data_IF_351870142679
#
_entry.id   IF_351870142679
#
_cell.length_a   1.000
_cell.length_b   1.000
_cell.length_c   1.000
_cell.angle_alpha   90.00
_cell.angle_beta   90.00
_cell.angle_gamma   90.00
#
_symmetry.space_group_name_H-M   'P 1'
#
loop_
_entity.id
_entity.type
_entity.pdbx_description
1 polymer ?
#
# COMPACT_ATOMS: atom_id res chain seq x y z
N UNK A 1 -15.99 10.17 12.54
CA UNK A 1 -15.82 9.47 11.24
C UNK A 1 -14.08 9.80 10.79
N UNK A 2 -14.13 8.35 10.50
CA UNK A 2 -12.51 8.25 10.20
C UNK A 2 -12.88 9.01 8.09
N UNK A 3 -11.84 9.35 8.08
CA UNK A 3 -11.65 10.24 6.86
C UNK A 3 -10.08 9.62 6.11
N UNK A 4 -10.29 9.45 4.80
CA UNK A 4 -8.86 8.71 4.44
C UNK A 4 -8.43 9.67 3.75
N UNK A 5 -8.26 10.73 3.46
CA UNK A 5 -7.60 12.01 3.94
C UNK A 5 -7.07 12.49 5.35
N UNK A 6 -5.79 12.97 5.35
CA UNK A 6 -5.49 13.58 6.56
C UNK A 6 -4.23 14.51 6.53
N UNK A 7 -4.06 15.09 7.25
CA UNK A 7 -2.68 16.37 7.00
C UNK A 7 -1.28 15.54 7.86
N UNK A 8 -0.19 15.71 8.10
CA UNK A 8 1.18 15.66 8.20
C UNK A 8 1.40 16.88 7.90
N UNK A 9 2.43 17.29 9.21
CA UNK A 9 3.72 17.48 9.13
C UNK A 9 5.01 17.40 9.57
N UNK A 10 6.18 17.84 8.89
CA UNK A 10 7.30 17.53 8.97
C UNK A 10 8.33 18.59 8.88
N UNK A 11 9.17 19.02 10.05
CA UNK A 11 9.98 19.99 10.35
C UNK A 11 11.20 19.46 9.49
N UNK A 12 11.52 20.59 8.20
CA UNK A 12 12.99 20.46 7.56
C UNK A 12 13.84 21.19 7.64
N UNK A 13 14.35 21.75 8.87
CA UNK A 13 15.38 22.53 9.57
C UNK A 13 16.48 23.00 8.06
N UNK A 14 17.39 22.67 8.05
CA UNK A 14 18.15 23.08 7.14
C UNK A 14 18.28 22.30 5.40
N UNK A 15 16.99 21.76 5.28
CA UNK A 15 16.82 20.74 4.00
C UNK A 15 15.16 22.01 3.29
N UNK A 16 14.70 22.92 3.89
CA UNK A 16 13.73 23.65 3.89
C UNK A 16 13.35 24.42 2.34
N UNK A 17 14.91 24.83 2.18
CA UNK A 17 14.77 26.03 1.14
C UNK A 17 14.95 24.75 -0.19
N UNK A 18 15.81 23.72 0.28
CA UNK A 18 15.75 23.19 -1.43
C UNK A 18 14.70 21.89 -1.48
N UNK A 19 13.84 21.73 -0.08
CA UNK A 19 12.65 20.43 -0.72
C UNK A 19 11.60 21.83 -1.21
N UNK A 20 11.65 23.18 -0.58
CA UNK A 20 10.42 23.91 -1.12
C UNK A 20 10.64 24.75 -2.57
N UNK A 21 12.30 25.16 -2.70
CA UNK A 21 12.45 25.05 -4.42
C UNK A 21 12.20 24.16 -5.44
N UNK A 22 12.71 22.88 -4.52
CA UNK A 22 12.23 21.39 -5.44
C UNK A 22 11.11 21.08 -5.69
N UNK A 23 10.23 21.21 -5.01
CA UNK A 23 8.63 21.03 -4.85
C UNK A 23 7.96 22.03 -5.99
N UNK A 24 8.36 23.12 -6.07
CA UNK A 24 7.47 24.78 -6.50
C UNK A 24 8.19 24.88 -7.97
N UNK A 25 9.80 23.82 -8.35
CA UNK A 25 10.27 24.59 -9.93
C UNK A 25 10.46 23.28 -10.52
N UNK A 26 10.45 21.99 -10.00
CA UNK A 26 10.51 20.48 -10.87
C UNK A 26 8.83 20.23 -11.14
N UNK A 27 8.93 20.14 -12.06
CA UNK A 27 7.52 19.44 -13.02
C UNK A 27 7.70 18.02 -12.73
N UNK A 28 8.32 17.09 -12.01
CA UNK A 28 7.97 15.98 -11.43
C UNK A 28 6.94 15.83 -10.14
N UNK A 29 7.29 17.50 -9.66
CA UNK A 29 6.39 17.93 -7.93
C UNK A 29 5.24 18.80 -8.32
N UNK A 30 4.88 18.92 -9.31
CA UNK A 30 3.82 19.72 -9.59
C UNK A 30 2.51 19.47 -9.34
N UNK A 31 1.96 18.39 -8.96
CA UNK A 31 0.90 17.79 -8.23
C UNK A 31 0.76 17.77 -6.62
N UNK A 32 2.18 17.15 -6.25
CA UNK A 32 2.65 17.85 -4.67
C UNK A 32 2.32 19.24 -4.20
N UNK A 33 3.11 19.94 -5.10
CA UNK A 33 3.00 21.38 -4.76
C UNK A 33 1.47 22.11 -4.22
N UNK A 34 0.13 21.52 -4.91
CA UNK A 34 -1.13 21.59 -5.01
C UNK A 34 -1.74 21.28 -3.49
N UNK A 35 -0.88 19.99 -2.75
CA UNK A 35 -1.52 19.63 -2.04
C UNK A 35 -0.85 19.62 -0.40
N UNK A 36 0.29 20.41 -0.91
CA UNK A 36 0.88 20.75 0.72
C UNK A 36 1.36 22.27 0.76
N UNK A 37 1.67 22.67 1.92
CA UNK A 37 1.59 23.95 2.36
C UNK A 37 3.45 24.19 3.01
N UNK A 38 4.05 25.05 2.66
CA UNK A 38 5.16 25.53 3.48
C UNK A 38 5.04 26.87 4.46
N UNK A 39 5.32 26.72 5.42
CA UNK A 39 5.70 27.76 6.69
C UNK A 39 6.92 27.98 6.60
N UNK A 40 7.16 29.62 6.20
CA UNK A 40 8.81 29.82 6.17
C UNK A 40 9.35 30.12 7.55
N UNK A 41 8.18 30.96 8.91
CA UNK A 41 9.03 31.22 10.09
C UNK A 41 9.16 29.64 10.64
N UNK A 42 8.41 28.76 10.68
CA UNK A 42 8.38 27.20 11.72
C UNK A 42 9.45 26.22 10.83
N UNK A 43 10.24 26.77 9.34
CA UNK A 43 10.23 25.96 8.32
C UNK A 43 9.65 24.36 8.23
N UNK A 44 8.65 24.77 8.37
CA UNK A 44 7.68 23.02 8.16
C UNK A 44 7.06 23.35 6.80
N UNK A 45 7.07 21.98 6.44
CA UNK A 45 5.78 21.47 5.21
C UNK A 45 4.88 20.51 5.90
N UNK A 46 3.51 21.04 5.83
CA UNK A 46 2.41 20.29 6.57
C UNK A 46 1.56 19.87 4.29
N UNK A 47 1.64 18.42 4.52
CA UNK A 47 0.38 18.18 3.27
C UNK A 47 -0.20 17.22 3.54
N UNK A 48 -0.81 17.02 2.51
CA UNK A 48 -2.37 15.85 2.58
C UNK A 48 -1.43 14.52 2.81
N UNK A 49 -2.19 13.73 2.95
CA UNK A 49 -1.93 11.94 2.99
C UNK A 49 -2.96 11.32 3.10
N UNK A 50 -2.89 9.85 2.21
CA UNK A 50 -3.93 9.11 2.70
C UNK A 50 -3.84 7.51 3.82
N UNK A 51 -4.82 7.53 4.15
CA UNK A 51 -5.08 5.68 5.20
C UNK A 51 -6.45 5.60 4.96
N UNK A 52 -6.90 4.02 5.48
CA UNK A 52 -7.72 3.62 4.55
C UNK A 52 -8.01 2.66 6.19
N UNK A 53 -8.61 3.06 7.35
CA UNK A 53 -8.68 2.89 8.47
C UNK A 53 -10.26 2.33 8.88
N UNK A 54 -11.04 1.37 8.51
CA UNK A 54 -12.50 0.93 8.77
C UNK A 54 -13.05 1.14 10.21
N UNK A 55 -14.17 1.55 10.18
CA UNK A 55 -14.49 1.41 11.84
C UNK A 55 -14.62 0.71 12.28
N UNK A 56 -14.96 0.42 13.62
CA UNK A 56 -15.48 -0.25 14.56
C UNK A 56 -14.62 -1.20 15.32
N UNK A 57 -14.74 -1.98 16.08
CA UNK A 57 -13.79 -3.26 16.91
C UNK A 57 -14.37 -4.50 16.67
N UNK A 58 -14.22 -5.16 15.62
CA UNK A 58 -15.26 -5.93 15.09
C UNK A 58 -14.45 -7.33 15.50
N UNK A 59 -14.28 -7.78 15.95
CA UNK A 59 -13.76 -9.01 16.49
C UNK A 59 -13.81 -10.24 15.56
N UNK A 60 -14.75 -10.03 14.85
CA UNK A 60 -15.09 -10.91 13.62
C UNK A 60 -14.29 -11.26 12.15
N UNK A 61 -13.41 -10.55 12.47
CA UNK A 61 -12.75 -10.56 11.02
C UNK A 61 -11.22 -10.80 11.10
N UNK A 62 -10.27 -10.85 10.78
CA UNK A 62 -8.46 -10.90 10.13
C UNK A 62 -8.72 -9.82 9.69
N UNK A 63 -8.26 -9.24 10.23
CA UNK A 63 -7.65 -7.68 9.54
C UNK A 63 -6.05 -7.99 8.79
N UNK A 64 -6.38 -7.43 7.67
CA UNK A 64 -5.19 -7.47 6.59
C UNK A 64 -4.67 -5.89 6.38
N UNK A 65 -3.29 -5.71 6.11
CA UNK A 65 -3.14 -4.24 6.29
C UNK A 65 -2.28 -4.38 4.55
N UNK A 66 -2.84 -4.04 3.57
CA UNK A 66 -2.45 -3.37 2.18
C UNK A 66 -1.26 -2.38 2.19
N UNK A 67 -0.31 -2.58 2.00
CA UNK A 67 1.21 -1.50 2.62
C UNK A 67 1.62 -1.07 1.05
N UNK A 68 1.94 -0.06 0.66
CA UNK A 68 2.46 0.97 -0.08
C UNK A 68 3.66 1.79 0.16
N UNK A 69 4.06 2.44 -0.81
CA UNK A 69 5.93 2.76 -0.23
C UNK A 69 5.32 4.23 0.32
N UNK A 70 4.29 5.27 -0.66
CA UNK A 70 3.84 6.19 -0.61
C UNK A 70 2.88 6.36 -1.62
N UNK A 71 1.94 7.12 -0.73
CA UNK A 71 0.53 7.96 -1.69
C UNK A 71 0.78 8.55 -2.93
N UNK A 72 -0.11 8.42 -4.09
CA UNK A 72 0.34 9.64 -5.41
C UNK A 72 -0.16 10.72 -4.85
N UNK A 73 0.32 11.98 -5.35
CA UNK A 73 -0.61 13.04 -4.93
C UNK A 73 -2.00 13.04 -5.57
N UNK A 74 -2.36 12.50 -7.07
CA UNK A 74 -3.36 12.36 -7.66
C UNK A 74 -4.55 12.17 -6.86
N UNK A 75 -4.27 10.78 -5.97
CA UNK A 75 -4.59 9.71 -5.49
C UNK A 75 -5.48 10.42 -3.86
N UNK A 76 -4.65 11.32 -3.39
CA UNK A 76 -4.79 12.03 -2.34
C UNK A 76 -6.05 13.36 -2.70
N UNK A 77 -5.99 14.02 -3.16
CA UNK A 77 -6.51 15.09 -4.35
C UNK A 77 -7.88 14.50 -4.26
N UNK A 78 -7.80 12.84 -4.87
CA UNK A 78 -8.95 12.40 -5.54
C UNK A 78 -9.77 11.83 -4.39
N UNK A 79 -9.30 11.44 -3.43
CA UNK A 79 -10.01 11.11 -1.98
C UNK A 79 -9.45 9.76 -1.42
N UNK A 80 -8.95 8.72 -2.71
CA UNK A 80 -8.72 7.27 -2.57
C UNK A 80 -7.56 7.00 -3.21
N UNK A 81 -6.38 5.69 -2.38
CA UNK A 81 -5.59 5.54 -3.19
C UNK A 81 -6.14 4.84 -4.22
N UNK A 82 -4.86 4.78 -5.20
CA UNK A 82 -4.75 4.57 -6.53
C UNK A 82 -6.28 4.99 -7.53
N UNK A 83 -6.53 5.98 -7.30
CA UNK A 83 -7.57 6.67 -8.47
C UNK A 83 -7.12 7.38 -9.43
N UNK A 84 -5.24 7.40 -9.03
CA UNK A 84 -4.81 8.06 -10.34
C UNK A 84 -4.87 7.31 -12.00
N UNK A 85 -5.53 7.96 -12.92
CA UNK A 85 -6.12 7.52 -14.27
C UNK A 85 -5.48 5.82 -14.25
N UNK A 86 -3.84 5.89 -14.14
CA UNK A 86 -3.08 4.86 -14.34
C UNK A 86 -3.03 3.13 -13.45
N UNK A 87 -3.76 3.47 -12.24
CA UNK A 87 -3.89 2.60 -11.20
C UNK A 87 -5.67 2.41 -10.52
N UNK A 88 -6.18 3.16 -11.28
CA UNK A 88 -7.74 2.88 -11.12
C UNK A 88 -7.98 1.32 -11.32
N UNK A 89 -7.45 0.59 -12.00
CA UNK A 89 -7.63 -1.02 -12.59
C UNK A 89 -7.60 -1.96 -11.57
N UNK A 90 -6.46 -1.13 -10.52
CA UNK A 90 -6.31 -1.75 -9.04
C UNK A 90 -7.27 -2.12 -8.34
N UNK A 91 -8.36 -1.62 -7.93
CA UNK A 91 -9.43 -1.76 -7.72
C UNK A 91 -10.58 -2.59 -8.23
N UNK A 92 -10.38 -3.18 -9.76
CA UNK A 92 -11.11 -3.86 -10.63
C UNK A 92 -10.33 -5.39 -10.02
N UNK A 93 -9.39 -5.15 -10.27
CA UNK A 93 -8.19 -6.41 -9.90
C UNK A 93 -8.58 -6.94 -8.21
N UNK A 94 -8.61 -5.92 -7.30
CA UNK A 94 -9.00 -6.49 -6.00
C UNK A 94 -10.07 -6.75 -5.71
N UNK A 95 -10.84 -6.59 -6.23
CA UNK A 95 -12.37 -7.63 -6.29
C UNK A 95 -13.00 -8.26 -6.84
N UNK A 96 -11.75 -8.55 -7.73
CA UNK A 96 -11.86 -9.95 -8.75
C UNK A 96 -11.41 -11.20 -7.60
N UNK A 97 -10.88 -10.60 -6.33
CA UNK A 97 -10.19 -11.57 -5.37
C UNK A 97 -11.90 -12.65 -4.93
N UNK A 98 -11.45 -14.04 -4.64
CA UNK A 98 -12.58 -14.54 -4.32
C UNK A 98 -12.99 -14.86 -2.86
N UNK A 99 -12.07 -13.71 -2.19
CA UNK A 99 -12.19 -13.64 -0.88
C UNK A 99 -13.01 -12.19 -0.23
N UNK A 100 -13.20 -11.30 -1.65
CA UNK A 100 -13.81 -10.10 -1.32
C UNK A 100 -14.87 -9.85 -2.88
N UNK A 101 -16.57 -9.78 -2.32
CA UNK A 101 -17.43 -9.84 -2.41
C UNK A 101 -18.05 -8.53 -2.64
N UNK A 102 -18.74 -7.66 -3.25
CA UNK A 102 -18.83 -6.42 -3.05
C UNK A 102 -20.52 -6.51 -3.97
N UNK A 103 -21.04 -5.18 -3.76
CA UNK A 103 -22.65 -5.28 -4.00
C UNK A 103 -22.31 -4.51 -5.92
N UNK A 104 -23.53 -4.51 -6.12
CA UNK A 104 -23.51 -4.34 -8.30
C UNK A 104 -23.04 -2.85 -8.01
N UNK A 105 -23.27 -2.13 -6.86
CA UNK A 105 -23.13 -0.63 -6.48
C UNK A 105 -21.97 -0.25 -7.18
N UNK A 106 -20.98 -1.45 -6.05
CA UNK A 106 -19.35 -1.14 -6.01
C UNK A 106 -18.99 -1.29 -7.26
N UNK A 107 -19.38 -2.96 -8.08
CA UNK A 107 -18.86 -3.08 -9.24
C UNK A 107 -18.98 -2.42 -10.59
N UNK A 108 -20.37 -1.75 -10.48
CA UNK A 108 -21.04 -0.77 -11.41
C UNK A 108 -19.79 0.73 -11.41
N UNK A 109 -19.45 0.48 -10.28
CA UNK A 109 -18.66 2.37 -10.07
C UNK A 109 -17.48 2.20 -11.03
N UNK A 110 -16.85 0.96 -10.08
CA UNK A 110 -14.98 -0.03 -10.58
C UNK A 110 -15.14 0.26 -12.29
N UNK A 111 -16.59 -0.30 -12.45
CA UNK A 111 -15.94 -0.56 -14.26
C UNK A 111 -16.38 0.42 -14.93
N UNK A 112 -17.47 1.41 -14.11
CA UNK A 112 -17.79 2.75 -15.04
C UNK A 112 -16.66 4.07 -13.94
N UNK A 113 -15.45 4.12 -14.12
CA UNK A 113 -15.38 5.10 -13.07
C UNK A 113 -15.36 6.67 -13.58
N UNK A 114 -15.87 6.85 -12.77
CA UNK A 114 -16.35 8.28 -13.00
C UNK A 114 -15.76 9.85 -11.77
N UNK A 115 -16.50 10.43 -11.21
CA UNK A 115 -16.13 11.40 -10.29
C UNK A 115 -16.41 11.26 -8.86
N UNK A 116 -17.73 10.33 -8.84
CA UNK A 116 -18.00 9.49 -7.66
C UNK A 116 -17.52 8.50 -7.00
N UNK A 117 -16.84 7.59 -7.92
CA UNK A 117 -16.05 6.38 -7.91
C UNK A 117 -15.21 6.42 -6.24
N UNK A 118 -14.75 7.55 -6.31
CA UNK A 118 -13.65 7.82 -4.98
C UNK A 118 -14.54 7.67 -4.03
N UNK A 119 -15.37 8.06 -3.61
CA UNK A 119 -16.24 8.48 -2.19
C UNK A 119 -17.45 6.83 -2.23
N UNK A 120 -18.25 6.73 -3.31
CA UNK A 120 -18.49 5.32 -3.12
C UNK A 120 -17.40 4.03 -3.07
N UNK A 121 -16.73 4.51 -3.17
CA UNK A 121 -15.29 3.06 -2.55
C UNK A 121 -15.25 3.60 -1.32
N UNK A 122 -14.73 4.96 -1.09
CA UNK A 122 -14.51 5.22 0.48
C UNK A 122 -15.29 4.68 1.55
N UNK A 123 -16.84 4.91 1.09
CA UNK A 123 -17.90 4.34 2.30
C UNK A 123 -17.75 3.41 2.23
N UNK A 124 -17.98 2.60 1.15
CA UNK A 124 -17.27 0.86 0.85
C UNK A 124 -16.35 0.41 2.33
N UNK A 125 -15.31 1.29 1.84
CA UNK A 125 -14.15 0.67 2.91
C UNK A 125 -14.30 0.91 4.33
N UNK A 126 -14.89 2.27 4.29
CA UNK A 126 -14.66 2.51 6.09
C UNK A 126 -15.28 1.80 6.66
N UNK A 127 -16.65 1.47 6.01
CA UNK A 127 -17.99 1.17 6.79
C UNK A 127 -18.07 -0.39 6.49
N UNK A 128 -17.02 -1.05 5.96
CA UNK A 128 -16.61 -2.43 5.63
C UNK A 128 -17.86 -2.58 4.81
N UNK A 129 -18.88 -2.27 3.99
CA UNK A 129 -19.94 -2.44 3.34
C UNK A 129 -19.61 -3.67 2.37
N UNK A 130 -18.25 -4.91 2.13
CA UNK A 130 -18.72 -5.84 1.28
C UNK A 130 -18.30 -7.08 2.21
N UNK A 131 -19.06 -8.18 2.03
CA UNK A 131 -19.26 -9.57 2.19
C UNK A 131 -17.76 -10.22 1.59
N UNK A 132 -16.58 -10.69 2.84
CA UNK A 132 -15.36 -11.29 2.70
C UNK A 132 -15.00 -11.49 4.43
N UNK A 133 -14.01 -12.18 4.04
CA UNK A 133 -13.38 -12.68 5.29
C UNK A 133 -11.92 -11.57 5.82
N UNK A 134 -11.48 -11.20 5.33
CA UNK A 134 -10.24 -10.39 5.64
C UNK A 134 -11.13 -8.59 6.14
N UNK A 135 -10.93 -7.77 6.65
CA UNK A 135 -11.03 -6.74 6.80
C UNK A 135 -9.59 -5.90 6.37
N UNK A 136 -10.35 -4.55 5.54
CA UNK A 136 -9.03 -4.37 4.66
C UNK A 136 -8.25 -3.10 5.89
N UNK A 137 -7.34 -2.80 5.57
CA UNK A 137 -6.68 -2.01 6.12
C UNK A 137 -5.28 -1.22 4.62
N UNK A 138 -5.57 -0.17 4.44
CA UNK A 138 -4.83 0.30 3.52
C UNK A 138 -3.76 1.53 4.28
N UNK A 139 -2.72 1.45 3.74
CA UNK A 139 -1.39 2.29 4.64
C UNK A 139 -0.41 2.47 3.74
N UNK A 140 0.50 3.33 3.82
CA UNK A 140 1.54 3.86 3.30
C UNK A 140 3.04 3.88 4.38
N UNK A 141 4.30 3.13 4.03
CA UNK A 141 5.51 3.29 5.09
C UNK A 141 5.91 4.70 4.73
N UNK A 142 5.84 5.74 4.11
CA UNK A 142 6.08 6.83 4.18
C UNK A 142 4.74 7.48 3.75
N UNK A 143 4.59 8.68 4.09
CA UNK A 143 2.85 9.51 4.48
C UNK A 143 3.08 10.61 2.92
N UNK A 144 4.52 10.65 2.78
CA UNK A 144 4.88 12.05 2.03
C UNK A 144 4.54 11.93 0.24
N UNK A 145 3.28 11.99 -0.64
CA UNK A 145 2.91 11.81 -1.62
C UNK A 145 4.14 12.08 -2.68
N UNK A 146 4.32 11.55 -3.72
CA UNK A 146 4.77 12.03 -4.73
C UNK A 146 4.54 10.87 -5.68
N UNK A 147 4.67 11.50 -7.13
CA UNK A 147 4.10 10.48 -8.61
C UNK A 147 4.82 8.73 -8.52
N UNK A 148 6.21 9.16 -8.18
CA UNK A 148 6.71 7.32 -7.96
C UNK A 148 7.75 7.45 -6.87
N UNK A 149 8.00 6.61 -5.79
CA UNK A 149 8.58 6.14 -4.87
C UNK A 149 10.20 6.52 -4.66
N UNK A 150 10.81 7.13 -6.55
CA UNK A 150 11.79 7.33 -6.87
C UNK A 150 11.49 8.90 -6.67
N UNK A 151 10.66 9.72 -6.88
CA UNK A 151 11.15 11.17 -6.76
C UNK A 151 10.95 11.42 -5.18
N UNK A 152 10.48 10.96 -3.98
CA UNK A 152 10.66 10.78 -2.63
C UNK A 152 11.90 10.53 -2.53
N UNK A 153 12.53 9.88 -2.85
CA UNK A 153 14.50 9.66 -2.69
C UNK A 153 15.31 10.89 -3.46
N UNK A 154 14.88 11.05 -4.72
CA UNK A 154 15.03 13.00 -5.14
C UNK A 154 15.09 13.93 -4.13
N UNK A 155 13.48 13.70 -3.47
CA UNK A 155 13.59 15.61 -2.80
C UNK A 155 14.40 15.12 -1.44
N UNK A 156 14.79 14.20 -0.94
CA UNK A 156 15.66 13.80 0.50
C UNK A 156 16.94 13.55 -0.14
N UNK A 157 17.51 13.75 -1.75
CA UNK A 157 18.95 13.12 -2.27
C UNK A 157 19.81 13.36 -0.87
N UNK A 158 20.23 14.91 -0.16
CA UNK A 158 21.18 15.05 0.30
C UNK A 158 21.58 14.28 1.62
N UNK A 159 22.57 14.55 2.23
CA UNK A 159 22.83 13.74 3.29
C UNK A 159 21.96 13.56 4.36
N UNK A 160 22.30 15.20 4.84
CA UNK A 160 20.97 15.44 5.85
C UNK A 160 19.79 14.89 5.15
N UNK A 161 19.50 15.47 3.95
CA UNK A 161 18.29 15.00 3.79
C UNK A 161 17.59 13.77 3.69
N UNK A 162 18.50 12.67 3.51
CA UNK A 162 17.87 11.60 3.84
C UNK A 162 17.85 10.85 5.23
N UNK A 163 18.86 11.68 6.21
CA UNK A 163 18.58 11.47 8.00
C UNK A 163 16.89 11.96 7.93
N UNK A 164 16.69 12.97 7.64
CA UNK A 164 15.65 13.68 7.66
C UNK A 164 14.71 12.60 7.70
N UNK A 165 14.51 12.23 6.12
CA UNK A 165 13.53 11.15 5.64
C UNK A 165 13.55 9.68 6.32
N UNK A 166 14.46 9.65 6.96
CA UNK A 166 14.48 8.07 8.09
C UNK A 166 13.38 8.57 9.63
N UNK A 167 14.26 9.96 10.04
CA UNK A 167 13.45 10.28 10.95
C UNK A 167 11.92 10.79 10.97
N UNK A 168 11.00 12.03 9.78
CA UNK A 168 10.29 12.46 9.67
C UNK A 168 9.35 11.55 8.90
N UNK A 169 9.38 10.61 8.36
CA UNK A 169 9.09 9.87 7.42
C UNK A 169 8.99 8.21 7.59
N UNK A 170 10.36 7.77 7.33
CA UNK A 170 10.48 6.14 7.46
C UNK A 170 9.93 5.36 8.88
N UNK A 171 10.92 6.01 10.20
CA UNK A 171 10.71 5.30 11.77
C UNK A 171 9.56 5.75 12.20
N UNK A 172 9.09 7.45 11.90
CA UNK A 172 7.77 7.42 12.50
C UNK A 172 6.10 6.41 11.54
N UNK A 173 6.47 6.38 10.00
CA UNK A 173 5.46 5.73 9.28
C UNK A 173 5.48 4.14 9.90
N UNK A 174 6.84 3.46 10.00
CA UNK A 174 6.88 2.35 10.57
C UNK A 174 6.51 2.07 12.27
N UNK A 175 6.62 3.16 12.79
CA UNK A 175 5.85 3.37 14.21
C UNK A 175 4.44 2.91 14.33
N UNK A 176 3.92 3.92 13.51
CA UNK A 176 2.15 4.26 13.11
C UNK A 176 1.58 3.26 12.25
N UNK A 177 2.82 2.37 11.68
CA UNK A 177 1.92 0.83 11.09
C UNK A 177 1.85 -0.12 12.34
N UNK A 178 2.92 -0.65 12.96
CA UNK A 178 2.50 -1.19 14.18
C UNK A 178 1.59 -1.03 15.17
N UNK A 179 1.22 0.48 15.50
CA UNK A 179 0.44 0.74 16.15
C UNK A 179 -0.47 0.17 16.05
N UNK A 180 -1.50 0.69 14.48
CA UNK A 180 -2.29 0.35 14.23
C UNK A 180 -2.80 -1.44 13.88
N UNK A 181 -1.28 -1.46 13.79
CA UNK A 181 -1.74 -3.34 13.42
C UNK A 181 -1.93 -4.18 14.82
N UNK A 182 -1.39 -3.24 15.87
CA UNK A 182 -1.65 -3.98 17.73
C UNK A 182 -3.04 -3.46 17.70
N UNK A 183 -3.48 -2.37 17.66
CA UNK A 183 -5.13 -1.81 18.12
C UNK A 183 -6.12 -2.39 17.61
N UNK A 184 -5.49 -3.11 15.88
CA UNK A 184 -6.71 -3.77 15.14
C UNK A 184 -6.80 -5.16 14.85
N UNK A 185 -5.28 -5.48 15.75
CA UNK A 185 -5.14 -7.22 15.48
C UNK A 185 -4.80 -7.50 14.05
N UNK A 186 -3.87 -6.64 13.57
CA UNK A 186 -3.32 -6.85 12.00
C UNK A 186 -2.40 -8.08 12.00
N UNK A 187 -2.21 -9.08 11.73
CA UNK A 187 -1.27 -9.56 12.05
C UNK A 187 -0.47 -10.09 10.33
N UNK A 188 -1.07 -9.38 9.69
CA UNK A 188 -0.68 -9.77 8.37
C UNK A 188 -0.39 -8.55 7.41
N UNK A 189 0.23 -8.20 6.82
CA UNK A 189 0.81 -7.00 6.00
C UNK A 189 0.52 -7.81 4.39
N UNK A 190 0.35 -7.13 3.26
CA UNK A 190 0.56 -7.85 2.20
C UNK A 190 0.99 -6.11 1.50
N UNK A 191 2.27 -6.32 1.16
CA UNK A 191 3.18 -5.09 0.39
C UNK A 191 3.70 -5.58 -1.01
N UNK A 192 3.62 -4.30 -1.87
CA UNK A 192 3.25 -3.98 -3.08
C UNK A 192 4.49 -3.63 -3.74
N UNK A 193 5.63 -2.87 -2.79
CA UNK A 193 7.07 -2.77 -3.10
C UNK A 193 8.07 -3.88 -2.46
N UNK A 194 8.95 -4.51 -3.84
CA UNK A 194 10.32 -4.98 -3.21
C UNK A 194 11.15 -4.19 -1.59
N UNK A 195 10.99 -2.95 -2.33
CA UNK A 195 12.27 -1.90 -1.46
C UNK A 195 11.18 -1.74 -0.40
N UNK A 196 10.38 -1.64 -0.12
CA UNK A 196 9.24 -0.99 1.40
C UNK A 196 9.15 -2.96 1.94
N UNK A 197 9.44 -3.96 1.24
CA UNK A 197 9.39 -5.46 1.67
C UNK A 197 10.92 -5.72 2.34
N UNK A 198 12.04 -5.33 1.49
CA UNK A 198 13.41 -5.40 2.22
C UNK A 198 13.57 -4.10 2.81
N UNK A 199 13.03 -3.42 3.64
CA UNK A 199 13.41 -2.55 4.58
C UNK A 199 12.40 -3.21 6.02
N UNK A 200 11.33 -3.50 5.15
CA UNK A 200 10.21 -4.39 7.22
C UNK A 200 11.15 -5.20 7.17
N UNK A 201 11.15 -6.65 6.43
CA UNK A 201 12.32 -7.69 6.65
C UNK A 201 13.97 -7.36 6.90
N UNK A 202 14.47 -6.30 6.79
CA UNK A 202 15.92 -6.21 7.04
C UNK A 202 16.88 -6.87 6.27
N UNK A 203 16.56 -7.77 5.00
CA UNK A 203 17.26 -8.29 4.29
C UNK A 203 17.40 -7.55 3.21
N UNK A 204 18.30 -6.95 2.29
CA UNK A 204 19.18 -6.21 1.45
C UNK A 204 18.96 -7.39 0.27
N UNK A 205 18.71 -8.62 -0.14
CA UNK A 205 19.39 -9.63 -1.30
C UNK A 205 17.64 -10.36 -1.35
N UNK A 206 16.51 -10.17 -0.46
CA UNK A 206 15.65 -10.88 -0.73
C UNK A 206 14.97 -10.00 -1.98
N UNK A 207 13.81 -10.84 -2.47
CA UNK A 207 12.74 -9.81 -3.60
C UNK A 207 13.11 -9.68 -4.75
N UNK A 208 14.83 -10.07 -4.76
CA UNK A 208 15.38 -9.64 -6.76
C UNK A 208 14.70 -10.48 -7.53
N UNK A 209 14.16 -10.34 -8.44
CA UNK A 209 13.44 -10.55 -9.80
C UNK A 209 12.12 -11.05 -9.08
N UNK A 210 11.54 -10.36 -8.05
CA UNK A 210 10.44 -10.93 -7.24
C UNK A 210 9.33 -11.14 -8.54
N UNK A 211 8.90 -10.53 -9.41
CA UNK A 211 7.60 -10.23 -10.79
C UNK A 211 7.95 -11.97 -11.12
N UNK A 212 9.24 -11.95 -11.98
CA UNK A 212 9.09 -12.78 -12.62
C UNK A 212 8.81 -14.52 -11.57
N UNK A 213 9.31 -14.67 -10.68
CA UNK A 213 9.18 -15.58 -10.18
C UNK A 213 7.79 -15.76 -9.07
N UNK A 214 7.39 -14.60 -9.20
CA UNK A 214 5.40 -14.96 -8.80
C UNK A 214 4.77 -15.65 -10.00
N UNK A 215 5.37 -14.52 -11.03
CA UNK A 215 4.49 -15.36 -12.16
C UNK A 215 5.19 -16.97 -12.58
N UNK A 216 6.14 -17.57 -12.50
CA UNK A 216 6.37 -18.98 -12.63
C UNK A 216 6.32 -19.70 -11.66
N UNK A 217 5.93 -19.50 -10.57
CA UNK A 217 5.33 -20.42 -9.26
C UNK A 217 3.67 -20.51 -9.74
N UNK A 218 3.04 -19.11 -9.70
CA UNK A 218 1.98 -19.42 -10.35
C UNK A 218 1.53 -20.25 -11.46
N UNK A 219 2.36 -19.98 -12.57
CA UNK A 219 2.41 -20.90 -13.52
C UNK A 219 2.41 -22.51 -13.38
N UNK A 220 3.76 -23.10 -12.43
CA UNK A 220 3.92 -23.72 -12.12
C UNK A 220 3.22 -25.05 -11.17
N UNK A 221 2.47 -23.48 -10.05
CA UNK A 221 0.86 -24.02 -9.12
C UNK A 221 -0.57 -24.60 -10.24
N UNK A 222 0.03 -24.09 -10.95
CA UNK A 222 -1.37 -23.71 -12.07
C UNK A 222 -1.51 -25.31 -12.93
N UNK A 223 -0.33 -25.72 -13.54
CA UNK A 223 0.08 -26.87 -13.93
C UNK A 223 0.03 -28.10 -13.02
N UNK A 224 -0.03 -28.03 -11.91
CA UNK A 224 0.75 -29.14 -11.55
C UNK A 224 -0.11 -29.32 -9.98
N UNK A 225 -1.59 -28.46 -9.59
CA UNK A 225 -2.64 -28.23 -8.49
C UNK A 225 -1.49 -28.29 -6.92
N UNK A 226 -0.02 -27.45 -7.08
CA UNK A 226 0.48 -27.94 -5.72
C UNK A 226 0.84 -26.38 -5.28
N UNK A 227 -0.36 -26.16 -4.11
CA UNK A 227 -0.38 -25.49 -2.99
C UNK A 227 1.22 -25.36 -2.54
N UNK A 228 1.97 -26.25 -2.05
CA UNK A 228 3.29 -26.48 -1.18
C UNK A 228 4.28 -26.02 -2.17
N UNK A 229 3.93 -26.41 -3.41
CA UNK A 229 5.40 -26.14 -4.28
C UNK A 229 5.43 -24.13 -4.12
N UNK A 230 4.27 -23.65 -4.16
CA UNK A 230 4.44 -22.95 -4.55
C UNK A 230 5.06 -21.66 -3.59
N UNK A 231 4.24 -21.80 -1.86
CA UNK A 231 5.03 -21.03 -1.50
C UNK A 231 6.69 -21.53 -0.74
N UNK A 232 6.51 -22.86 -1.11
CA UNK A 232 8.23 -23.24 -1.13
C UNK A 232 9.25 -22.57 -2.53
N UNK A 233 8.77 -22.26 -3.55
CA UNK A 233 9.30 -21.43 -4.49
C UNK A 233 9.50 -19.59 -3.84
N UNK A 234 8.41 -19.56 -3.21
CA UNK A 234 8.46 -18.17 -2.74
C UNK A 234 8.73 -17.89 -1.25
N UNK A 235 9.04 -18.58 -0.70
CA UNK A 235 10.03 -18.72 0.77
C UNK A 235 10.55 -17.63 1.26
N UNK A 236 11.36 -16.80 0.34
CA UNK A 236 11.81 -15.75 0.72
C UNK A 236 10.83 -14.23 0.78
N UNK A 237 9.31 -14.64 -0.14
CA UNK A 237 8.55 -13.22 -0.29
C UNK A 237 7.72 -13.46 1.30
N UNK A 238 7.52 -14.59 2.47
CA UNK A 238 6.58 -14.62 2.98
C UNK A 238 7.64 -14.83 4.21
N UNK A 239 7.95 -13.65 5.17
CA UNK A 239 8.81 -12.82 6.68
C UNK A 239 7.98 -12.80 7.97
N UNK A 240 7.43 -13.43 8.80
CA UNK A 240 7.59 -13.16 9.93
C UNK A 240 8.53 -12.42 10.34
N UNK A 241 7.99 -10.46 10.75
CA UNK A 241 8.95 -9.92 11.45
C UNK A 241 8.32 -9.38 13.40
N UNK A 242 9.61 -9.72 14.20
CA UNK A 242 9.21 -9.76 15.75
C UNK A 242 9.50 -8.23 15.74
N UNK A 243 8.32 -7.45 16.55
CA UNK A 243 8.70 -5.98 17.06
C UNK A 243 8.06 -6.22 18.06
N UNK A 244 8.64 -5.38 19.35
CA UNK A 244 8.73 -5.76 20.79
C UNK A 244 7.50 -6.96 21.00
N UNK A 245 6.34 -6.80 21.11
CA UNK A 245 5.00 -7.74 21.58
C UNK A 245 4.04 -8.32 20.35
N UNK A 246 4.72 -7.55 18.91
CA UNK A 246 3.42 -7.97 18.03
C UNK A 246 4.68 -8.94 16.80
N UNK A 247 3.73 -9.70 16.54
CA UNK A 247 4.22 -10.80 15.48
C UNK A 247 3.87 -10.24 14.48
N UNK A 248 3.79 -9.99 13.18
CA UNK A 248 3.52 -9.65 11.64
C UNK A 248 3.90 -10.21 10.67
N UNK A 249 3.35 -11.09 9.57
CA UNK A 249 3.39 -11.97 8.57
C UNK A 249 3.50 -10.82 7.51
N UNK A 250 4.74 -10.64 6.99
CA UNK A 250 4.80 -9.71 5.51
C UNK A 250 4.81 -10.45 4.55
N UNK A 251 4.08 -10.19 3.72
CA UNK A 251 4.07 -10.61 2.12
C UNK A 251 4.36 -9.92 1.01
N UNK A 252 5.27 -10.07 0.32
CA UNK A 252 5.39 -9.42 -1.08
C UNK A 252 4.50 -10.10 -1.84
N UNK A 253 3.26 -8.96 -2.36
CA UNK A 253 2.35 -9.70 -3.67
C UNK A 253 3.13 -8.58 -4.83
N UNK A 254 2.45 -8.81 -6.09
CA UNK A 254 2.92 -8.41 -6.97
C UNK A 254 2.76 -6.58 -7.27
N UNK A 255 3.62 -5.95 -7.46
CA UNK A 255 3.90 -4.48 -7.96
C UNK A 255 2.44 -4.19 -8.95
N UNK A 256 1.70 -3.07 -8.14
CA UNK A 256 0.49 -2.99 -8.57
C UNK A 256 0.60 -2.22 -10.38
N UNK A 257 1.86 -1.92 -11.02
CA UNK A 257 2.05 -1.76 -12.55
C UNK A 257 1.89 -3.46 -13.33
N UNK A 258 2.20 -4.30 -12.35
CA UNK A 258 2.23 -5.65 -13.17
C UNK A 258 0.87 -6.47 -12.47
N UNK A 259 -0.32 -5.90 -12.54
CA UNK A 259 -1.78 -6.17 -12.15
C UNK A 259 -2.51 -6.76 -13.09
N UNK A 260 -2.43 -6.06 -14.13
CA UNK A 260 -2.86 -6.72 -15.61
C UNK A 260 -2.23 -7.73 -16.12
N UNK A 261 -0.66 -8.37 -15.94
CA UNK A 261 -0.33 -9.60 -16.71
C UNK A 261 -1.19 -10.41 -16.14
N UNK A 262 -1.09 -11.46 -17.46
CA UNK A 262 -1.81 -12.76 -17.73
C UNK A 262 -1.49 -13.90 -17.96
N UNK A 263 -1.97 -14.94 -17.17
CA UNK A 263 -1.65 -16.42 -17.68
C UNK A 263 -1.77 -17.00 -19.10
N UNK A 264 -1.48 -18.17 -19.64
CA UNK A 264 -2.07 -18.66 -20.77
C UNK A 264 -3.55 -18.96 -20.85
N UNK A 265 -4.09 -19.10 -19.73
CA UNK A 265 -5.80 -19.23 -19.79
C UNK A 265 -6.21 -18.11 -19.24
N UNK A 266 -5.84 -16.87 -19.52
CA UNK A 266 -6.43 -15.71 -19.42
C UNK A 266 -6.79 -14.62 -17.88
N UNK A 267 -6.16 -15.70 -17.01
CA UNK A 267 -6.75 -15.41 -15.35
C UNK A 267 -5.47 -14.42 -14.98
N UNK A 268 -5.34 -13.21 -14.18
CA UNK A 268 -4.63 -12.58 -13.76
C UNK A 268 -3.62 -13.19 -13.12
N UNK A 269 -2.32 -13.02 -13.16
CA UNK A 269 -1.41 -13.00 -11.78
C UNK A 269 -1.38 -12.28 -10.95
N UNK A 270 -2.02 -11.19 -10.53
CA UNK A 270 -2.26 -10.29 -9.61
C UNK A 270 -3.35 -11.14 -8.86
N UNK A 271 -4.74 -11.24 -9.15
CA UNK A 271 -5.77 -11.84 -8.39
C UNK A 271 -5.41 -13.31 -8.13
N UNK A 272 -4.66 -13.77 -8.92
CA UNK A 272 -3.78 -15.45 -8.16
C UNK A 272 -3.37 -14.99 -7.22
N UNK A 273 -1.96 -14.57 -7.17
CA UNK A 273 -1.34 -14.18 -6.37
C UNK A 273 -2.06 -13.75 -4.74
N UNK A 274 -2.80 -12.39 -4.91
CA UNK A 274 -3.63 -12.14 -3.80
C UNK A 274 -4.81 -13.59 -3.05
N UNK A 275 -5.24 -14.03 -3.74
CA UNK A 275 -5.85 -15.00 -3.56
C UNK A 275 -5.36 -16.29 -2.92
N UNK A 276 -3.97 -16.58 -3.30
CA UNK A 276 -3.46 -17.40 -2.51
C UNK A 276 -2.42 -16.98 -1.02
N UNK A 277 -2.60 -15.45 -1.06
CA UNK A 277 -2.21 -14.53 -0.14
C UNK A 277 -3.23 -14.82 1.04
N UNK A 278 -4.23 -14.88 0.87
CA UNK A 278 -5.51 -14.66 1.75
C UNK A 278 -5.94 -15.53 1.60
N UNK A 279 -6.09 -16.93 1.27
CA UNK A 279 -6.08 -18.52 1.39
C UNK A 279 -4.97 -18.66 2.93
N UNK A 280 -3.33 -18.06 2.49
CA UNK A 280 -2.29 -18.55 3.77
C UNK A 280 -3.13 -17.79 5.13
N UNK A 281 -3.37 -16.38 4.98
CA UNK A 281 -3.76 -15.76 6.28
C UNK A 281 -5.33 -16.00 6.67
N UNK A 282 -6.25 -16.70 5.88
CA UNK A 282 -7.37 -17.20 6.45
C UNK A 282 -7.46 -18.76 7.06
N UNK A 283 -6.39 -19.72 6.54
CA UNK A 283 -5.87 -20.96 7.09
C UNK A 283 -5.29 -20.42 8.29
N UNK A 284 -4.62 -19.49 8.74
CA UNK A 284 -3.74 -19.73 9.80
C UNK A 284 -4.88 -19.35 11.29
N UNK A 285 -5.89 -18.65 10.60
CA UNK A 285 -6.78 -17.64 11.65
C UNK A 285 -7.63 -18.83 12.35
N UNK A 286 -7.66 -20.16 11.76
CA UNK A 286 -8.47 -21.28 11.99
C UNK A 286 -7.71 -21.91 13.39
#
# INVERSE_FOLDING_TARGET
>A
MNTIISEQTIILNDQYDFIKTTINQHDDFKNLSKICLFNDEQRRLTFKTEKIHPEGTGKRYNSVMFLFSNPHPLSVKTGIFLSEPRSRSFWQRLFECKHLTVTDKIKEAITNWDSKTPEILSECLLSCDYSGRPRLFFDCLEALPTNQYGDLKKLFSRKSGQALRKQALQNPGFQNLVEVSQQNNIKSWIVFSAEVYRYLVGEINTAKNAPNRICKAIDDCLENNDTLKFWDSLKDLKRTIQYETCSITVYLALIARCKDWKTKNGERYFTIMLNQILDDILKGAQ
#
